data_IF_623941273906
#
_entry.id   IF_623941273906
#
_cell.length_a   1.000
_cell.length_b   1.000
_cell.length_c   1.000
_cell.angle_alpha   90.00
_cell.angle_beta   90.00
_cell.angle_gamma   90.00
#
_symmetry.space_group_name_H-M   'P 1'
#
loop_
_entity.id
_entity.type
_entity.pdbx_description
1 polymer ?
#
# COMPACT_ATOMS: atom_id res chain seq x y z
N UNK A 1 29.90 -17.93 -2.21
CA UNK A 1 28.16 -17.76 -2.03
C UNK A 1 27.36 -17.95 -1.54
N UNK A 2 26.15 -17.78 -0.94
CA UNK A 2 25.48 -18.46 0.19
C UNK A 2 24.70 -18.96 -0.26
N UNK A 3 24.86 -21.03 -0.45
CA UNK A 3 24.46 -21.87 -0.95
C UNK A 3 23.43 -22.48 0.36
N UNK A 4 22.46 -22.00 0.03
CA UNK A 4 21.75 -23.66 0.91
C UNK A 4 20.66 -24.74 0.37
N UNK A 5 21.20 -25.92 0.23
CA UNK A 5 20.65 -26.95 -0.45
C UNK A 5 20.98 -26.69 -2.30
N UNK A 6 22.06 -26.12 -2.48
CA UNK A 6 22.29 -25.64 -4.00
C UNK A 6 21.87 -24.50 -4.73
N UNK A 7 21.11 -23.55 -3.66
CA UNK A 7 20.53 -22.23 -3.88
C UNK A 7 21.21 -21.32 -3.98
N UNK A 8 21.70 -20.62 -4.55
CA UNK A 8 22.70 -19.44 -4.16
C UNK A 8 21.29 -18.68 -3.60
N UNK A 9 22.08 -17.83 -2.84
CA UNK A 9 21.02 -16.89 -1.61
C UNK A 9 19.81 -16.81 -1.30
N UNK A 10 19.85 -18.35 -1.20
CA UNK A 10 18.26 -19.16 -0.10
C UNK A 10 18.09 -18.30 0.61
N UNK A 11 18.26 -17.80 1.24
CA UNK A 11 17.76 -17.02 2.66
C UNK A 11 16.81 -16.00 2.28
N UNK A 12 17.28 -15.26 1.20
CA UNK A 12 17.13 -14.15 0.65
C UNK A 12 15.86 -14.40 -0.33
N UNK A 13 15.76 -15.12 -0.83
CA UNK A 13 14.32 -16.15 -1.10
C UNK A 13 13.48 -16.93 -0.47
N UNK A 14 14.01 -17.13 0.55
CA UNK A 14 12.84 -17.40 1.81
C UNK A 14 12.26 -16.11 2.03
N UNK A 15 13.22 -15.30 2.75
CA UNK A 15 12.48 -13.76 3.25
C UNK A 15 11.33 -13.19 2.32
N UNK A 16 11.85 -13.41 1.20
CA UNK A 16 10.77 -13.00 0.38
C UNK A 16 9.60 -13.87 0.21
N UNK A 17 9.18 -14.86 0.55
CA UNK A 17 8.08 -15.71 0.46
C UNK A 17 6.68 -14.65 1.73
N UNK A 18 7.54 -14.13 2.68
CA UNK A 18 6.49 -13.30 3.87
C UNK A 18 5.87 -12.30 3.01
N UNK A 19 6.70 -11.33 1.81
CA UNK A 19 5.30 -10.23 1.30
C UNK A 19 4.47 -11.11 0.19
N UNK A 20 4.82 -12.09 -0.13
CA UNK A 20 4.46 -12.72 -0.96
C UNK A 20 2.63 -13.63 -0.22
N UNK A 21 3.16 -13.89 1.00
CA UNK A 21 1.90 -14.13 2.06
C UNK A 21 0.90 -13.27 2.26
N UNK A 22 1.38 -12.06 2.51
CA UNK A 22 0.81 -10.78 3.37
C UNK A 22 0.34 -9.90 2.45
N UNK A 23 1.00 -10.03 0.75
CA UNK A 23 0.24 -9.40 -0.38
C UNK A 23 -0.81 -10.01 -1.06
N UNK A 24 -0.95 -11.01 -1.00
CA UNK A 24 -1.99 -11.67 -1.80
C UNK A 24 -2.92 -11.63 -1.35
N UNK A 25 -3.55 -11.94 -0.23
CA UNK A 25 -4.86 -12.02 0.79
C UNK A 25 -5.23 -10.25 0.18
N UNK A 26 -4.34 -9.23 0.50
CA UNK A 26 -4.64 -8.14 0.36
C UNK A 26 -5.40 -7.57 -0.89
N UNK A 27 -4.14 -8.25 -2.13
CA UNK A 27 -4.71 -8.08 -3.34
C UNK A 27 -5.73 -9.18 -4.13
N UNK A 28 -6.20 -10.03 -3.62
CA UNK A 28 -7.55 -10.17 -3.53
C UNK A 28 -8.46 -9.78 -2.63
N UNK A 29 -8.58 -9.36 -1.63
CA UNK A 29 -9.03 -8.31 -1.22
C UNK A 29 -9.61 -7.03 -1.87
N UNK A 30 -8.88 -6.56 -2.51
CA UNK A 30 -8.53 -5.32 -3.25
C UNK A 30 -9.73 -6.02 -4.64
N UNK A 31 -9.03 -7.03 -5.47
CA UNK A 31 -9.71 -7.53 -6.45
C UNK A 31 -11.27 -7.68 -6.42
N UNK A 32 -11.43 -8.64 -5.49
CA UNK A 32 -12.59 -9.04 -4.90
C UNK A 32 -14.31 -8.02 -4.68
N UNK A 33 -13.79 -6.91 -5.17
CA UNK A 33 -14.55 -5.77 -5.03
C UNK A 33 -15.58 -5.33 -3.84
N UNK A 34 -15.77 -6.07 -2.76
CA UNK A 34 -16.78 -5.89 -1.42
C UNK A 34 -16.13 -5.58 -0.64
N UNK A 35 -17.16 -5.05 0.50
CA UNK A 35 -16.52 -4.33 1.35
C UNK A 35 -15.84 -4.59 2.57
N UNK A 36 -14.58 -5.61 2.39
CA UNK A 36 -14.39 -5.96 3.35
C UNK A 36 -12.86 -4.56 3.91
N UNK A 37 -12.13 -3.47 3.37
CA UNK A 37 -12.04 -2.44 2.82
C UNK A 37 -12.69 -1.38 4.08
N UNK A 38 -14.00 -1.56 3.97
CA UNK A 38 -14.72 0.17 4.20
C UNK A 38 -14.97 1.09 3.17
N UNK A 39 -13.97 1.00 2.54
CA UNK A 39 -13.76 2.15 1.81
C UNK A 39 -15.10 2.73 1.29
N UNK A 40 -15.55 1.73 0.85
CA UNK A 40 -17.39 2.52 0.22
C UNK A 40 -18.33 2.59 1.29
N UNK A 41 -18.49 1.36 2.30
CA UNK A 41 -19.70 1.23 2.93
C UNK A 41 -19.97 2.31 4.00
N UNK A 42 -18.41 3.07 4.33
CA UNK A 42 -18.12 4.11 5.16
C UNK A 42 -18.39 5.44 5.01
N UNK A 43 -18.62 5.65 3.32
CA UNK A 43 -18.68 7.23 2.91
C UNK A 43 -20.47 7.49 3.03
N UNK A 44 -21.13 5.52 2.48
CA UNK A 44 -22.40 5.56 2.54
C UNK A 44 -23.16 5.94 3.90
N UNK A 45 -22.68 5.59 4.86
CA UNK A 45 -23.45 6.02 6.12
C UNK A 45 -23.44 7.17 6.58
N UNK A 46 -22.62 7.85 6.17
CA UNK A 46 -22.29 9.55 6.46
C UNK A 46 -22.95 10.29 5.21
N UNK A 47 -23.77 10.25 4.34
CA UNK A 47 -24.70 10.61 3.52
C UNK A 47 -26.15 10.29 3.73
N UNK A 48 -26.47 9.17 4.82
CA UNK A 48 -27.65 8.80 5.29
C UNK A 48 -27.65 9.54 6.11
N UNK A 49 -26.70 9.61 7.54
CA UNK A 49 -26.89 10.38 8.54
C UNK A 49 -26.47 11.54 8.49
N UNK A 50 -26.26 12.70 7.45
CA UNK A 50 -26.11 14.16 7.28
C UNK A 50 -27.47 14.39 6.52
N UNK A 51 -28.32 13.94 5.96
CA UNK A 51 -29.81 13.91 5.21
C UNK A 51 -30.64 14.73 6.28
N UNK A 52 -30.67 15.84 6.17
CA UNK A 52 -32.00 16.47 7.00
C UNK A 52 -33.40 15.44 6.69
N UNK A 53 -33.88 14.74 7.88
CA UNK A 53 -34.93 14.02 7.98
C UNK A 53 -34.84 12.32 8.37
N UNK A 54 -33.45 12.10 8.46
CA UNK A 54 -33.11 10.67 8.96
C UNK A 54 -33.59 10.16 10.28
N UNK A 55 -34.41 10.39 10.91
CA UNK A 55 -34.80 9.74 11.83
C UNK A 55 -36.04 8.73 11.41
N UNK A 56 -35.96 7.37 11.43
CA UNK A 56 -36.66 6.45 11.13
C UNK A 56 -35.86 5.74 9.46
N UNK A 57 -34.88 4.81 9.92
CA UNK A 57 -34.75 3.76 8.94
C UNK A 57 -33.76 2.74 9.22
N UNK A 58 -33.99 1.87 10.40
CA UNK A 58 -32.84 0.77 10.85
C UNK A 58 -33.10 0.18 9.92
N UNK A 59 -31.72 -0.49 9.80
CA UNK A 59 -31.38 -1.73 8.76
C UNK A 59 -32.47 -2.55 8.40
N UNK A 60 -32.78 -2.26 7.15
CA UNK A 60 -33.37 -3.18 6.44
C UNK A 60 -31.75 -3.91 5.62
N UNK A 61 -31.47 -4.98 6.49
CA UNK A 61 -31.05 -6.25 5.74
C UNK A 61 -31.22 -6.39 4.19
N UNK A 62 -30.63 -6.14 2.78
CA UNK A 62 -31.01 -6.76 1.62
C UNK A 62 -29.53 -7.26 1.46
N UNK A 63 -29.66 -8.49 1.76
CA UNK A 63 -28.10 -9.31 1.07
C UNK A 63 -28.90 -8.96 -0.48
N UNK A 64 -27.31 -8.10 -0.86
CA UNK A 64 -27.78 -7.97 -2.58
C UNK A 64 -27.11 -9.87 -2.92
N UNK A 65 -28.17 -10.23 -4.38
CA UNK A 65 -27.76 -10.80 -4.95
C UNK A 65 -26.45 -10.92 -5.28
N UNK A 66 -25.35 -11.92 -5.27
CA UNK A 66 -24.03 -12.16 -5.82
C UNK A 66 -23.91 -12.74 -7.31
N UNK A 67 -24.96 -12.75 -8.04
CA UNK A 67 -25.37 -13.80 -9.60
C UNK A 67 -25.74 -13.05 -10.05
N UNK A 68 -26.10 -11.62 -10.36
CA UNK A 68 -25.69 -10.25 -11.46
C UNK A 68 -24.29 -10.63 -12.16
N UNK A 69 -24.15 -11.02 -13.06
CA UNK A 69 -23.63 -10.99 -14.06
C UNK A 69 -22.35 -10.00 -14.44
N UNK A 70 -20.84 -10.22 -13.92
CA UNK A 70 -20.21 -8.73 -14.07
C UNK A 70 -19.56 -8.95 -15.41
N UNK A 71 -19.49 -9.70 -16.18
CA UNK A 71 -19.28 -9.83 -17.97
C UNK A 71 -19.52 -8.66 -18.59
N UNK A 72 -18.91 -7.42 -18.67
CA UNK A 72 -18.99 -6.69 -19.13
C UNK A 72 -19.18 -5.17 -18.87
N UNK A 73 -19.68 -5.32 -17.54
CA UNK A 73 -19.09 -3.73 -17.16
C UNK A 73 -18.28 -2.42 -16.83
N UNK A 74 -17.83 -1.60 -17.50
CA UNK A 74 -17.31 -0.62 -16.66
C UNK A 74 -16.68 -0.03 -15.61
N UNK A 75 -15.84 -0.46 -15.08
CA UNK A 75 -15.74 0.07 -13.05
C UNK A 75 -16.76 1.38 -12.90
N UNK A 76 -17.10 1.91 -13.68
CA UNK A 76 -17.60 3.37 -13.33
C UNK A 76 -19.36 2.49 -13.43
N UNK A 77 -20.06 1.69 -14.10
CA UNK A 77 -21.19 1.09 -13.97
C UNK A 77 -21.11 0.64 -12.92
N UNK A 78 -20.15 -0.55 -12.43
CA UNK A 78 -20.13 -1.32 -11.60
C UNK A 78 -20.32 -0.58 -9.90
N UNK A 79 -20.02 0.27 -10.26
CA UNK A 79 -20.28 1.61 -8.74
C UNK A 79 -21.33 1.97 -9.09
N UNK A 80 -21.70 2.73 -9.65
CA UNK A 80 -23.03 3.30 -9.70
C UNK A 80 -24.46 2.11 -9.54
N UNK A 81 -24.25 1.13 -10.14
CA UNK A 81 -25.11 0.12 -10.03
C UNK A 81 -24.90 0.36 -8.19
N UNK A 82 -24.19 -0.70 -7.96
CA UNK A 82 -23.90 -0.85 -6.69
C UNK A 82 -24.21 -0.27 -5.77
N UNK A 83 -24.17 1.47 -5.92
CA UNK A 83 -24.00 2.84 -5.03
C UNK A 83 -24.97 3.32 -5.49
N UNK A 84 -26.18 3.70 -5.43
CA UNK A 84 -26.99 5.02 -6.64
C UNK A 84 -26.93 6.16 -5.86
N UNK A 85 -26.44 6.70 -4.28
CA UNK A 85 -26.51 7.50 -3.80
C UNK A 85 -25.31 8.02 -3.11
N UNK A 86 -23.90 7.43 -3.92
CA UNK A 86 -22.95 8.47 -3.99
C UNK A 86 -22.81 9.28 -5.04
N UNK A 87 -22.62 10.77 -4.77
CA UNK A 87 -21.84 11.67 -5.97
C UNK A 87 -21.15 11.55 -6.50
N UNK A 88 -20.51 11.50 -7.65
CA UNK A 88 -19.24 11.18 -8.54
C UNK A 88 -18.29 12.05 -7.82
N UNK A 89 -17.95 12.96 -7.31
CA UNK A 89 -16.71 13.11 -6.43
C UNK A 89 -16.16 12.02 -5.28
N UNK A 90 -17.32 11.92 -4.80
CA UNK A 90 -17.10 10.43 -3.71
C UNK A 90 -17.21 9.39 -4.13
N UNK A 91 -17.65 8.65 -5.52
CA UNK A 91 -17.20 7.31 -6.20
C UNK A 91 -15.84 7.68 -7.08
N UNK A 92 -15.37 8.85 -7.03
CA UNK A 92 -13.68 8.56 -7.75
C UNK A 92 -12.76 8.73 -6.30
N UNK A 93 -13.33 9.09 -5.50
CA UNK A 93 -12.62 9.41 -4.21
C UNK A 93 -11.69 8.14 -3.70
N UNK A 94 -13.13 6.84 -3.70
CA UNK A 94 -12.77 5.82 -3.38
C UNK A 94 -12.14 5.15 -4.80
N UNK A 95 -12.20 5.40 -6.07
CA UNK A 95 -11.46 4.35 -6.94
C UNK A 95 -10.16 4.47 -6.62
N UNK A 96 -9.37 5.80 -6.35
CA UNK A 96 -7.94 5.64 -6.47
C UNK A 96 -7.10 5.56 -5.07
N UNK A 97 -8.11 5.77 -3.98
CA UNK A 97 -8.07 4.79 -2.61
C UNK A 97 -7.65 3.54 -3.04
N UNK A 98 -8.74 2.68 -3.95
CA UNK A 98 -8.79 1.25 -3.81
C UNK A 98 -7.61 1.31 -5.13
N UNK A 99 -7.27 1.96 -5.83
CA UNK A 99 -6.20 1.88 -7.36
C UNK A 99 -4.54 1.54 -6.18
N UNK A 100 -4.68 2.56 -5.44
CA UNK A 100 -3.38 3.08 -4.68
C UNK A 100 -3.26 1.43 -3.89
N UNK A 101 -4.07 1.04 -3.00
CA UNK A 101 -4.37 0.04 -2.27
C UNK A 101 -3.96 -1.30 -3.33
N UNK A 102 -4.58 -1.65 -4.36
CA UNK A 102 -4.02 -2.53 -5.50
C UNK A 102 -2.47 -2.25 -5.61
N UNK A 103 -1.73 -1.63 -6.01
CA UNK A 103 -0.75 -1.17 -6.56
C UNK A 103 0.27 -1.37 -4.94
N UNK A 104 -0.07 -0.74 -4.12
CA UNK A 104 0.44 -1.31 -2.97
C UNK A 104 1.00 -3.32 -2.66
N UNK A 105 -0.23 -3.97 -2.76
CA UNK A 105 -0.36 -5.00 -3.03
C UNK A 105 0.22 -6.27 -3.94
N UNK A 106 0.11 -4.93 -5.39
CA UNK A 106 0.69 -5.95 -6.31
C UNK A 106 2.06 -5.69 -6.64
N UNK A 107 2.33 -4.62 -5.86
CA UNK A 107 3.92 -4.09 -5.84
C UNK A 107 4.77 -5.08 -4.64
N UNK A 108 4.01 -5.47 -3.83
CA UNK A 108 4.25 -6.79 -2.93
C UNK A 108 4.69 -8.00 -3.26
N UNK A 109 3.27 -8.00 -4.01
CA UNK A 109 3.32 -9.97 -4.32
C UNK A 109 4.28 -9.70 -5.34
N UNK A 110 4.24 -8.47 -6.73
CA UNK A 110 5.51 -8.82 -7.67
C UNK A 110 7.35 -8.48 -7.18
N UNK A 111 7.39 -7.47 -6.26
CA UNK A 111 8.59 -7.73 -4.91
C UNK A 111 8.99 -9.04 -4.35
N UNK A 112 8.14 -9.79 -4.47
CA UNK A 112 8.58 -11.56 -3.99
C UNK A 112 9.00 -12.29 -5.02
N UNK A 113 8.05 -11.82 -6.07
CA UNK A 113 8.59 -12.91 -7.46
C UNK A 113 9.89 -12.14 -8.02
N UNK A 114 10.04 -11.06 -8.53
CA UNK A 114 11.48 -10.47 -8.57
C UNK A 114 11.93 -10.48 -7.91
N UNK A 115 12.09 -10.24 -6.32
CA UNK A 115 13.11 -10.88 -5.49
C UNK A 115 13.70 -12.31 -5.59
N UNK A 116 13.23 -13.13 -5.99
CA UNK A 116 13.43 -14.82 -6.17
C UNK A 116 14.50 -15.02 -7.93
N UNK A 117 14.11 -14.25 -8.53
CA UNK A 117 14.08 -14.05 -9.58
C UNK A 117 15.38 -13.55 -10.12
N UNK A 118 15.76 -12.54 -9.30
CA UNK A 118 16.73 -11.91 -9.45
C UNK A 118 18.14 -12.75 -8.19
N UNK A 119 17.90 -13.10 -7.23
CA UNK A 119 18.46 -13.64 -6.27
C UNK A 119 18.99 -15.64 -6.61
N UNK A 120 18.14 -16.27 -7.46
CA UNK A 120 18.47 -17.46 -8.23
C UNK A 120 19.58 -17.08 -9.26
N UNK A 121 19.62 -16.18 -9.83
CA UNK A 121 20.68 -16.07 -10.91
C UNK A 121 21.40 -14.09 -10.66
N UNK A 122 22.08 -13.52 -9.80
CA UNK A 122 21.91 -12.26 -9.96
C UNK A 122 22.85 -11.83 -10.65
N UNK A 123 22.16 -10.64 -11.55
CA UNK A 123 22.77 -10.18 -12.97
C UNK A 123 22.10 -8.67 -12.91
N UNK A 124 22.43 -7.62 -13.43
CA UNK A 124 21.26 -6.18 -13.90
C UNK A 124 20.31 -6.05 -14.46
N UNK A 125 20.00 -6.99 -15.41
CA UNK A 125 19.00 -7.25 -15.94
C UNK A 125 18.05 -7.45 -15.49
N UNK A 126 18.03 -8.32 -14.24
CA UNK A 126 17.17 -8.82 -13.33
C UNK A 126 17.22 -8.06 -12.16
N UNK A 127 17.84 -7.24 -11.70
CA UNK A 127 17.47 -6.47 -10.51
C UNK A 127 16.97 -5.50 -10.71
N UNK A 128 16.22 -5.04 -11.60
CA UNK A 128 15.58 -4.15 -12.20
C UNK A 128 13.93 -4.57 -11.73
N UNK A 129 13.89 -6.03 -11.17
CA UNK A 129 12.73 -6.74 -11.22
C UNK A 129 12.54 -6.56 -9.65
N UNK A 130 13.85 -7.08 -8.55
CA UNK A 130 13.60 -6.92 -7.81
C UNK A 130 13.21 -5.10 -7.17
N UNK A 131 13.68 -4.71 -7.89
CA UNK A 131 13.80 -3.14 -7.08
C UNK A 131 12.48 -2.50 -7.57
N UNK A 132 12.34 -2.18 -8.95
CA UNK A 132 11.01 -1.63 -9.35
C UNK A 132 9.52 -1.70 -8.19
N UNK A 133 9.57 -3.41 -8.33
CA UNK A 133 7.60 -3.60 -7.74
C UNK A 133 7.91 -3.02 -6.10
N UNK A 134 8.97 -2.82 -5.24
CA UNK A 134 9.47 -2.48 -4.21
C UNK A 134 9.15 -0.66 -4.44
N UNK A 135 9.63 -0.10 -5.14
CA UNK A 135 9.70 0.91 -5.71
C UNK A 135 7.91 1.78 -5.56
N UNK A 136 7.09 0.76 -6.66
CA UNK A 136 5.84 0.86 -6.97
C UNK A 136 4.90 0.89 -5.90
N UNK A 137 5.69 -0.20 -4.80
CA UNK A 137 4.50 -0.62 -3.46
C UNK A 137 4.81 0.41 -2.59
N UNK A 138 5.92 1.02 -2.11
CA UNK A 138 6.28 2.65 -1.14
C UNK A 138 6.01 3.69 -1.98
N UNK A 139 5.64 3.74 -3.15
CA UNK A 139 4.78 5.56 -3.87
C UNK A 139 3.47 5.34 -3.59
N UNK A 140 3.14 4.01 -3.58
CA UNK A 140 1.54 3.47 -4.04
C UNK A 140 1.03 4.02 -2.04
N UNK A 141 1.85 3.64 -1.52
CA UNK A 141 1.76 3.44 0.16
C UNK A 141 1.83 5.28 0.54
N UNK A 142 2.83 5.75 -0.03
CA UNK A 142 2.79 6.99 0.16
C UNK A 142 1.65 7.91 -0.26
N UNK A 143 1.28 7.54 -1.65
CA UNK A 143 0.54 8.23 -2.08
C UNK A 143 -0.74 8.38 -1.84
N UNK A 144 -1.34 7.35 -1.16
CA UNK A 144 -2.24 6.55 -0.28
C UNK A 144 -2.58 7.54 1.24
N UNK A 145 -1.57 7.55 1.95
CA UNK A 145 -1.24 8.18 2.91
C UNK A 145 -1.81 9.60 2.56
N UNK A 146 -1.14 10.19 1.42
CA UNK A 146 -1.34 11.67 1.26
C UNK A 146 -2.68 11.51 1.35
N UNK A 147 -3.98 10.70 0.05
CA UNK A 147 -5.12 11.01 -0.01
C UNK A 147 -6.04 10.68 1.38
N UNK A 148 -5.28 10.30 2.37
CA UNK A 148 -5.80 10.13 3.62
C UNK A 148 -5.74 11.45 4.54
N UNK A 149 -4.80 12.05 4.16
CA UNK A 149 -4.15 13.24 5.24
C UNK A 149 -4.70 14.60 5.00
N UNK A 150 -4.38 14.82 3.53
CA UNK A 150 -4.98 15.54 2.59
C UNK A 150 -5.88 15.90 1.60
N UNK A 151 -5.84 15.37 0.26
CA UNK A 151 -7.23 15.52 -0.13
C UNK A 151 -6.68 14.24 -1.70
N UNK A 152 -7.54 13.67 -2.25
CA UNK A 152 -7.65 12.96 -3.36
C UNK A 152 -7.10 13.60 -4.70
N UNK A 153 -6.45 14.60 -4.81
CA UNK A 153 -6.12 15.38 -6.13
C UNK A 153 -4.71 15.18 -5.53
N UNK A 154 -4.39 15.72 -4.76
CA UNK A 154 -2.87 15.98 -3.86
C UNK A 154 -2.02 14.26 -3.73
N UNK A 155 -3.06 13.11 -3.75
CA UNK A 155 -2.52 11.77 -3.46
C UNK A 155 -2.84 11.14 -5.26
N UNK A 156 -3.27 11.53 -6.32
CA UNK A 156 -3.38 11.06 -7.08
C UNK A 156 -2.18 11.79 -8.03
N UNK A 157 -2.01 13.34 -7.73
CA UNK A 157 -1.03 13.95 -8.70
C UNK A 157 0.71 13.12 -7.62
N UNK A 158 0.60 12.63 -6.66
CA UNK A 158 2.21 12.20 -5.89
C UNK A 158 2.12 11.24 -6.83
N UNK A 159 0.71 10.06 -7.05
CA UNK A 159 0.99 8.22 -7.22
C UNK A 159 1.49 8.72 -8.74
N UNK A 160 1.25 9.52 -9.87
CA UNK A 160 1.57 10.05 -11.32
C UNK A 160 2.92 10.11 -10.98
N UNK A 161 2.88 10.96 -10.07
CA UNK A 161 4.50 11.95 -10.15
C UNK A 161 5.69 10.79 -9.83
N UNK A 162 5.57 10.35 -8.44
CA UNK A 162 6.21 8.91 -8.42
C UNK A 162 6.61 8.30 -9.20
N UNK A 163 5.50 7.20 -9.88
CA UNK A 163 5.01 6.62 -10.80
C UNK A 163 6.24 6.45 -11.99
N UNK A 164 6.09 8.16 -12.59
CA UNK A 164 6.64 8.65 -13.69
C UNK A 164 8.61 8.72 -13.28
N UNK A 165 8.72 9.52 -12.16
CA UNK A 165 9.73 9.47 -11.52
C UNK A 165 10.63 7.98 -11.38
N UNK A 166 9.73 6.58 -10.78
CA UNK A 166 10.57 5.52 -11.23
C UNK A 166 10.67 5.13 -12.68
N UNK A 167 10.23 5.27 -13.51
CA UNK A 167 10.12 4.98 -14.79
C UNK A 167 11.18 5.76 -15.49
N UNK A 168 11.97 7.15 -15.22
CA UNK A 168 12.88 8.10 -15.68
C UNK A 168 13.73 7.40 -14.98
N UNK A 169 13.44 7.00 -13.49
CA UNK A 169 14.70 6.79 -12.69
C UNK A 169 15.14 5.41 -13.34
N UNK A 170 14.26 4.70 -13.27
CA UNK A 170 15.42 2.98 -13.90
C UNK A 170 15.56 3.04 -15.54
N UNK A 171 15.04 3.84 -16.51
CA UNK A 171 15.64 3.96 -17.62
C UNK A 171 16.93 5.39 -17.18
N UNK A 172 17.04 6.16 -16.57
CA UNK A 172 18.12 6.20 -16.60
C UNK A 172 19.39 5.61 -15.63
N UNK A 173 19.14 4.43 -14.81
CA UNK A 173 20.51 3.52 -14.54
C UNK A 173 20.57 3.00 -15.65
N UNK A 174 19.61 2.46 -16.71
CA UNK A 174 20.06 1.52 -17.50
C UNK A 174 20.69 2.22 -18.65
N UNK A 175 20.59 3.58 -19.03
CA UNK A 175 21.07 4.30 -20.16
C UNK A 175 22.56 4.76 -19.53
N UNK A 176 22.67 5.47 -18.20
CA UNK A 176 23.57 6.35 -17.78
C UNK A 176 24.45 5.69 -16.56
N UNK A 177 24.16 4.80 -15.88
CA UNK A 177 24.70 3.68 -15.34
C UNK A 177 24.78 4.66 -14.12
N UNK A 178 23.75 5.72 -13.67
CA UNK A 178 23.18 6.40 -12.56
C UNK A 178 22.64 5.48 -11.69
N UNK A 179 22.59 5.56 -10.36
CA UNK A 179 21.86 5.20 -9.31
C UNK A 179 21.60 6.40 -8.56
N UNK A 180 21.62 7.27 -8.64
CA UNK A 180 21.55 8.68 -7.82
C UNK A 180 19.84 8.96 -7.55
N UNK A 181 19.50 8.91 -8.92
CA UNK A 181 17.94 9.39 -8.57
C UNK A 181 17.30 8.09 -8.00
N UNK A 182 17.45 6.85 -8.07
CA UNK A 182 17.10 5.78 -7.84
C UNK A 182 17.01 5.86 -5.77
N UNK A 183 18.26 5.83 -5.87
CA UNK A 183 18.88 6.43 -4.19
C UNK A 183 17.69 7.42 -3.43
N UNK A 184 17.56 8.44 -4.24
CA UNK A 184 16.88 9.63 -3.62
C UNK A 184 15.04 9.33 -3.22
N UNK A 185 14.95 8.99 -4.81
CA UNK A 185 12.93 8.35 -5.11
C UNK A 185 12.89 7.19 -3.55
N UNK A 186 14.04 6.43 -3.61
CA UNK A 186 13.77 5.48 -2.46
C UNK A 186 13.70 5.39 -1.23
N UNK A 187 14.72 6.76 -0.66
CA UNK A 187 14.47 7.65 0.60
C UNK A 187 13.55 8.62 0.84
N UNK A 188 12.87 8.80 -0.30
CA UNK A 188 11.63 9.89 -0.25
C UNK A 188 10.32 9.63 0.50
N UNK A 189 10.26 8.36 0.57
CA UNK A 189 9.02 7.79 2.05
C UNK A 189 9.74 7.80 3.11
N UNK A 190 10.42 7.65 3.74
CA UNK A 190 11.54 7.52 4.67
C UNK A 190 11.27 8.89 5.57
N UNK A 191 11.00 10.29 4.80
CA UNK A 191 10.97 11.49 5.21
C UNK A 191 9.29 11.96 5.56
N UNK A 192 8.64 11.81 3.88
CA UNK A 192 7.67 12.23 3.77
C UNK A 192 6.38 11.09 4.48
N UNK A 193 6.75 9.94 5.00
CA UNK A 193 5.48 9.57 5.88
C UNK A 193 5.51 10.00 7.33
N UNK A 194 6.90 9.94 7.89
CA UNK A 194 6.67 10.48 9.24
C UNK A 194 6.13 11.55 9.06
N UNK A 195 6.50 13.00 8.13
CA UNK A 195 6.05 14.13 8.12
C UNK A 195 4.69 14.52 7.79
N UNK A 196 3.90 13.68 7.24
CA UNK A 196 2.86 13.64 6.80
C UNK A 196 2.05 13.16 8.36
N UNK A 197 2.51 12.19 8.81
CA UNK A 197 2.25 11.36 10.15
C UNK A 197 1.95 12.70 11.47
N UNK A 198 2.70 13.29 11.27
CA UNK A 198 2.91 14.16 12.38
C UNK A 198 2.19 15.84 11.65
N UNK A 199 2.20 15.85 10.81
CA UNK A 199 1.58 17.37 10.34
C UNK A 199 -0.22 17.58 9.71
N UNK A 200 -0.59 16.05 9.46
CA UNK A 200 -1.73 16.37 9.12
C UNK A 200 -2.88 15.11 9.47
N UNK A 201 -4.00 15.84 9.88
CA UNK A 201 -5.02 14.73 11.14
C UNK A 201 -5.54 13.71 10.28
N UNK A 202 -5.68 12.52 10.55
CA UNK A 202 -6.11 11.23 10.23
C UNK A 202 -7.77 11.26 9.72
N UNK A 203 -7.60 11.65 8.41
CA UNK A 203 -8.87 10.84 8.07
C UNK A 203 -10.01 9.68 8.97
N UNK A 204 -9.43 8.66 8.62
CA UNK A 204 -9.58 7.28 9.06
C UNK A 204 -9.67 7.06 10.39
N UNK A 205 -10.15 5.99 11.76
CA UNK A 205 -9.78 5.45 12.60
C UNK A 205 -8.85 4.63 12.44
N UNK A 206 -7.86 4.35 13.78
CA UNK A 206 -7.23 3.16 13.82
C UNK A 206 -5.58 3.42 13.27
N UNK A 207 -5.64 4.81 12.69
CA UNK A 207 -4.30 5.92 12.42
C UNK A 207 -3.21 5.80 12.96
N UNK A 208 -3.13 4.89 14.26
CA UNK A 208 -2.04 4.91 14.81
C UNK A 208 -1.24 3.67 14.34
N UNK A 209 -1.80 2.88 13.36
CA UNK A 209 -1.37 1.94 12.29
C UNK A 209 0.11 2.16 11.71
N UNK A 210 -0.14 3.53 11.16
CA UNK A 210 0.36 4.02 10.52
C UNK A 210 1.37 4.31 11.07
N UNK A 211 1.52 4.72 12.17
CA UNK A 211 3.16 5.17 13.14
C UNK A 211 4.00 3.45 13.46
N UNK A 212 3.11 2.63 13.38
CA UNK A 212 3.80 1.40 13.51
C UNK A 212 4.22 0.89 12.25
N UNK A 213 3.87 0.92 11.70
CA UNK A 213 4.10 0.52 9.73
C UNK A 213 5.02 1.18 9.54
N UNK A 214 5.50 3.02 9.87
CA UNK A 214 6.68 3.37 9.47
C UNK A 214 7.57 3.50 10.09
N UNK A 215 7.35 2.87 11.36
CA UNK A 215 8.97 2.35 12.77
C UNK A 215 9.20 1.07 11.76
N UNK A 216 8.42 0.22 11.28
CA UNK A 216 8.51 -1.15 10.46
C UNK A 216 9.60 -0.86 9.30
N UNK A 217 8.93 0.49 8.49
CA UNK A 217 9.26 0.57 7.09
C UNK A 217 11.00 1.39 6.83
N UNK A 218 10.96 2.11 8.35
CA UNK A 218 12.45 3.10 8.35
C UNK A 218 13.51 1.54 9.06
N UNK A 219 12.87 0.87 9.80
CA UNK A 219 13.63 -0.76 10.18
C UNK A 219 14.25 -1.04 8.80
N UNK A 220 13.39 -1.66 8.17
CA UNK A 220 13.68 -1.99 6.67
C UNK A 220 14.71 -1.93 6.32
N UNK A 221 14.30 -0.16 5.92
CA UNK A 221 15.33 1.13 5.01
C UNK A 221 16.75 0.81 5.61
N UNK A 222 17.07 1.12 7.17
CA UNK A 222 18.33 1.03 7.76
C UNK A 222 19.12 -0.50 7.66
N UNK A 223 18.12 -1.14 7.53
CA UNK A 223 18.68 -2.54 7.70
C UNK A 223 19.48 -3.23 6.48
N UNK A 224 18.70 -2.47 5.10
CA UNK A 224 19.18 -2.46 3.88
C UNK A 224 20.69 -1.51 3.61
N UNK A 225 20.36 -0.16 4.22
CA UNK A 225 21.68 0.37 4.44
C UNK A 225 22.56 0.00 4.96
N UNK A 226 22.48 -0.78 6.03
CA UNK A 226 23.32 -1.46 6.93
C UNK A 226 23.67 -2.80 7.18
N UNK A 227 23.18 -3.39 5.28
CA UNK A 227 23.18 -5.21 4.89
C UNK A 227 25.02 -5.45 6.04
N UNK A 228 26.22 -4.78 5.14
CA UNK A 228 27.43 -5.76 5.61
C UNK A 228 27.33 -5.46 6.94
N UNK A 229 27.37 -4.50 7.63
CA UNK A 229 27.56 -4.27 9.40
C UNK A 229 26.69 -5.29 10.14
N UNK A 230 24.97 -5.87 9.60
CA UNK A 230 24.68 -6.86 10.41
C UNK A 230 24.54 -7.78 9.78
N UNK A 231 24.84 -8.02 8.76
CA UNK A 231 25.96 -9.59 8.50
C UNK A 231 26.77 -10.11 9.54
N UNK A 232 27.52 -8.74 9.86
CA UNK A 232 28.87 -9.46 10.22
C UNK A 232 28.72 -9.88 12.28
N UNK A 233 27.37 -8.69 12.63
CA UNK A 233 27.15 -8.79 14.05
C UNK A 233 26.09 -10.14 14.23
N UNK A 234 25.65 -10.34 13.46
CA UNK A 234 24.85 -11.42 13.25
C UNK A 234 25.41 -12.50 13.24
N UNK A 235 26.23 -13.13 13.21
CA UNK A 235 26.94 -14.57 13.03
C UNK A 235 27.04 -15.34 11.61
N UNK A 236 27.02 -14.27 10.54
CA UNK A 236 26.60 -14.79 9.22
C UNK A 236 25.27 -15.58 8.81
N UNK A 237 24.35 -15.21 10.17
CA UNK A 237 23.12 -15.87 9.89
C UNK A 237 22.28 -15.25 8.97
N UNK A 238 21.94 -14.27 8.80
CA UNK A 238 20.74 -13.11 8.33
C UNK A 238 21.00 -11.64 7.55
N UNK A 239 21.48 -11.56 6.73
CA UNK A 239 21.93 -10.13 6.08
C UNK A 239 20.76 -9.26 6.27
N UNK A 240 20.96 -8.13 6.54
CA UNK A 240 20.20 -6.75 6.38
C UNK A 240 19.03 -6.70 5.10
N UNK A 241 19.33 -7.43 3.97
CA UNK A 241 18.49 -7.67 3.04
C UNK A 241 17.69 -8.38 3.05
N UNK A 242 17.76 -9.81 3.63
CA UNK A 242 16.60 -10.87 4.13
C UNK A 242 15.98 -10.13 5.05
N UNK A 243 16.27 -9.19 6.14
CA UNK A 243 15.62 -8.65 7.29
C UNK A 243 14.53 -7.79 6.60
N UNK A 244 14.81 -6.42 5.55
CA UNK A 244 14.24 -5.76 4.56
C UNK A 244 13.12 -6.18 4.55
N UNK A 245 13.24 -7.44 3.42
CA UNK A 245 11.46 -8.44 3.18
C UNK A 245 10.93 -8.64 4.67
N UNK A 246 11.67 -9.17 5.36
CA UNK A 246 10.78 -9.12 6.84
C UNK A 246 10.23 -8.21 7.28
N UNK A 247 10.71 -7.34 7.33
CA UNK A 247 10.22 -6.03 8.10
C UNK A 247 9.23 -5.31 6.76
N UNK A 248 9.24 -5.43 5.44
CA UNK A 248 8.26 -4.81 4.63
C UNK A 248 6.83 -5.95 4.55
N UNK A 249 6.83 -7.01 4.98
CA UNK A 249 6.39 -7.83 4.99
C UNK A 249 5.43 -7.85 6.31
N UNK A 250 6.13 -7.40 7.66
CA UNK A 250 4.89 -6.82 8.78
C UNK A 250 4.44 -5.00 8.55
N UNK A 251 5.38 -4.60 7.58
CA UNK A 251 4.45 -3.21 6.64
C UNK A 251 3.08 -3.45 6.47
N UNK A 252 2.51 -4.58 5.31
CA UNK A 252 1.92 -5.19 4.54
C UNK A 252 1.01 -5.38 5.49
N UNK A 253 1.04 -6.43 6.55
CA UNK A 253 0.56 -7.19 7.45
C UNK A 253 0.03 -6.13 8.35
N UNK A 254 0.40 -4.75 8.34
CA UNK A 254 -0.10 -4.00 10.26
C UNK A 254 -1.06 -3.84 9.27
N UNK A 255 -0.89 -2.78 7.67
CA UNK A 255 -1.66 -2.23 7.07
C UNK A 255 -2.76 -2.59 6.51
N UNK A 256 -2.64 -4.61 6.30
CA UNK A 256 -4.18 -4.81 5.98
C UNK A 256 -5.00 -5.52 6.76
N UNK A 257 -4.32 -4.88 8.53
CA UNK A 257 -4.95 -5.03 9.50
C UNK A 257 -5.52 -4.17 10.08
N UNK A 258 -4.69 -2.69 10.15
CA UNK A 258 -5.46 -1.65 9.70
C UNK A 258 -6.87 -1.39 8.77
N UNK A 259 -6.63 -1.46 7.53
CA UNK A 259 -7.62 -1.33 6.90
C UNK A 259 -8.53 -2.63 6.93
N UNK A 260 -8.73 -3.89 7.98
CA UNK A 260 -9.61 -4.43 8.00
C UNK A 260 -10.57 -3.48 9.13
N UNK A 261 -10.20 -3.17 9.81
CA UNK A 261 -10.46 -2.51 10.89
C UNK A 261 -10.60 -1.00 11.37
N UNK A 262 -10.49 -0.11 10.58
CA UNK A 262 -10.59 1.02 9.79
C UNK A 262 -11.96 1.52 9.39
N UNK A 263 -12.05 3.11 10.58
CA UNK A 263 -13.49 3.44 10.10
C UNK A 263 -13.21 4.92 9.98
N UNK A 264 -14.54 5.39 9.56
CA UNK A 264 -14.12 7.10 9.06
C UNK A 264 -14.38 7.87 10.52
N UNK A 265 -13.31 8.82 10.85
CA UNK A 265 -13.48 9.45 11.94
C UNK A 265 -14.23 10.62 11.67
N UNK A 266 -15.44 10.24 12.68
CA UNK A 266 -16.85 10.88 13.15
C UNK A 266 -16.16 11.90 14.00
N UNK A 267 -15.44 13.82 13.43
CA UNK A 267 -15.72 14.42 14.64
C UNK A 267 -16.95 15.43 14.50
N UNK A 268 -17.30 14.64 15.85
CA UNK A 268 -18.86 15.48 16.78
C UNK A 268 -18.28 17.05 16.80
N UNK A 269 -18.70 18.05 15.94
CA UNK A 269 -18.96 19.24 15.91
C UNK A 269 -19.51 19.18 17.24
N UNK A 270 -18.78 20.01 19.09
CA UNK A 270 -19.15 20.20 19.69
C UNK A 270 -20.03 21.48 19.34
N UNK A 271 -21.18 21.89 18.99
CA UNK A 271 -21.79 22.74 18.84
C UNK A 271 -21.62 24.15 20.12
N UNK A 272 -20.36 24.59 20.23
CA UNK A 272 -20.57 25.75 21.31
C UNK A 272 -21.74 26.01 21.64
N UNK A 273 -22.76 25.51 22.20
CA UNK A 273 -23.95 26.03 23.12
C UNK A 273 -23.46 27.14 24.26
N UNK A 274 -22.80 28.17 24.53
CA UNK A 274 -23.00 29.26 25.30
C UNK A 274 -22.92 30.37 24.93
#
# INVERSE_FOLDING_TARGET
MRNLLGVPNTLNVLTAYPLLLAGVPGLVLCLCGSGCFGISYQQSERVVMNSPGSNKLLLSERKMDCNAGIEGMMLKEIFLFCYPYLTEKQISSLRWEALGWFLFYAGNVAAAFGSAYYHLKPDDDRLIWDRLPMMISASSMLSILVIERVDERAGLSCLLSLLSLILVSSACERVLDDMRLWVVLNSAPCIAIPAMLFLFPPKYTHSRFWFLATGFYLLARFEGLADRKVYSVNRYFISGHSLEHLCFAMVTLILTVMLSFRNVKIVRSSNSRT
#
